data_IF_856271169905
#
_entry.id   IF_856271169905
#
_cell.length_a   1.000
_cell.length_b   1.000
_cell.length_c   1.000
_cell.angle_alpha   90.00
_cell.angle_beta   90.00
_cell.angle_gamma   90.00
#
_symmetry.space_group_name_H-M   'P 1'
#
loop_
_entity.id
_entity.type
_entity.pdbx_description
1 polymer ?
#
# COMPACT_ATOMS: atom_id res chain seq x y z
N UNK A 1 6.11 -5.75 34.91
CA UNK A 1 6.48 -6.81 33.54
C UNK A 1 5.70 -5.51 32.80
N UNK A 2 5.81 -4.88 31.23
CA UNK A 2 4.95 -4.08 30.41
C UNK A 2 4.47 -5.03 29.83
N UNK A 3 4.28 -6.93 29.73
CA UNK A 3 3.62 -7.49 29.12
C UNK A 3 2.93 -8.86 30.18
N UNK A 4 2.15 -9.38 29.84
CA UNK A 4 2.41 -10.53 30.66
C UNK A 4 0.69 -11.23 30.02
N UNK A 5 0.27 -12.45 30.14
CA UNK A 5 -0.79 -12.98 30.89
C UNK A 5 -1.44 -13.62 32.06
N UNK A 6 -2.82 -13.10 32.02
CA UNK A 6 -3.32 -13.46 33.30
C UNK A 6 -5.12 -14.68 33.19
N UNK A 7 -4.85 -15.51 34.16
CA UNK A 7 -6.36 -16.12 34.16
C UNK A 7 -7.59 -15.16 33.95
N UNK A 8 -8.62 -15.23 32.77
CA UNK A 8 -9.94 -14.64 32.78
C UNK A 8 -10.85 -15.31 33.03
N UNK A 9 -11.82 -14.31 33.89
CA UNK A 9 -12.92 -15.37 34.77
C UNK A 9 -13.85 -14.93 33.51
N UNK A 10 -14.68 -16.46 33.07
CA UNK A 10 -15.71 -16.41 31.97
C UNK A 10 -16.79 -15.39 31.83
N UNK A 11 -17.04 -14.89 33.42
CA UNK A 11 -18.03 -13.69 33.38
C UNK A 11 -17.45 -12.56 33.12
N UNK A 12 -16.06 -12.11 33.04
CA UNK A 12 -15.73 -10.87 32.63
C UNK A 12 -16.06 -10.91 30.97
N UNK A 13 -15.95 -11.57 30.41
CA UNK A 13 -15.42 -11.88 29.16
C UNK A 13 -16.23 -10.95 28.05
N UNK A 14 -17.81 -11.68 28.61
CA UNK A 14 -18.50 -10.52 28.00
C UNK A 14 -18.69 -9.12 27.69
N UNK A 15 -18.29 -8.73 28.88
CA UNK A 15 -18.40 -7.38 29.55
C UNK A 15 -17.41 -6.58 28.23
N UNK A 16 -16.02 -7.28 28.11
CA UNK A 16 -14.57 -6.94 27.55
C UNK A 16 -14.90 -6.59 26.24
N UNK A 17 -15.23 -7.44 26.09
CA UNK A 17 -15.69 -7.77 23.93
C UNK A 17 -16.83 -6.81 23.78
N UNK A 18 -17.60 -6.31 24.25
CA UNK A 18 -19.07 -5.78 23.88
C UNK A 18 -19.05 -4.95 23.09
N UNK A 19 -17.97 -3.34 23.44
CA UNK A 19 -17.81 -2.59 22.39
C UNK A 19 -17.45 -2.70 21.14
N UNK A 20 -16.00 -4.04 21.36
CA UNK A 20 -15.67 -4.26 19.69
C UNK A 20 -16.52 -5.17 19.12
N UNK A 21 -17.50 -6.01 19.60
CA UNK A 21 -18.73 -6.94 19.17
C UNK A 21 -19.68 -6.11 18.33
N UNK A 22 -20.15 -4.67 18.89
CA UNK A 22 -21.08 -3.89 18.58
C UNK A 22 -20.59 -3.18 17.38
N UNK A 23 -19.21 -2.72 17.74
CA UNK A 23 -18.47 -1.93 16.45
C UNK A 23 -18.30 -3.15 14.87
N UNK A 24 -18.08 -4.30 15.59
CA UNK A 24 -17.34 -4.82 14.28
C UNK A 24 -19.15 -5.81 13.69
N UNK A 25 -20.30 -5.66 14.72
CA UNK A 25 -21.64 -5.66 13.84
C UNK A 25 -22.02 -4.07 12.73
N UNK A 26 -21.66 -3.16 13.58
CA UNK A 26 -21.93 -1.75 12.46
C UNK A 26 -21.42 -2.41 11.31
N UNK A 27 -20.00 -2.50 11.23
CA UNK A 27 -18.93 -2.85 10.26
C UNK A 27 -18.92 -3.06 9.21
N UNK A 28 -20.07 -4.42 9.73
CA UNK A 28 -20.60 -5.74 8.74
C UNK A 28 -21.93 -5.51 8.14
N UNK A 29 -22.73 -4.43 8.85
CA UNK A 29 -23.92 -3.95 8.25
C UNK A 29 -23.95 -3.26 7.00
N UNK A 30 -22.79 -2.21 7.42
CA UNK A 30 -22.50 -1.44 5.96
C UNK A 30 -21.45 -1.81 5.18
N UNK A 31 -20.71 -3.19 5.61
CA UNK A 31 -19.75 -4.11 4.76
C UNK A 31 -20.89 -4.78 3.56
N UNK A 32 -21.98 -5.38 4.49
CA UNK A 32 -23.13 -5.93 3.41
C UNK A 32 -24.06 -5.53 2.54
N UNK A 33 -24.18 -3.52 3.22
CA UNK A 33 -24.91 -3.29 1.99
C UNK A 33 -24.10 -2.53 0.90
N UNK A 34 -22.85 -2.17 1.20
CA UNK A 34 -22.21 -2.40 0.04
C UNK A 34 -22.01 -3.26 -0.95
N UNK A 35 -21.66 -4.62 -0.51
CA UNK A 35 -21.62 -5.69 -1.20
C UNK A 35 -23.09 -6.01 -2.24
N UNK A 36 -24.46 -5.93 -1.70
CA UNK A 36 -25.24 -5.62 -2.09
C UNK A 36 -25.37 -4.99 -3.29
N UNK A 37 -24.90 -3.73 -3.04
CA UNK A 37 -25.44 -2.54 -4.12
C UNK A 37 -24.74 -2.87 -5.05
N UNK A 38 -23.14 -3.05 -4.78
CA UNK A 38 -22.08 -3.17 -5.67
C UNK A 38 -22.68 -4.28 -6.86
N UNK A 39 -22.91 -5.15 -6.22
CA UNK A 39 -23.21 -7.03 -6.85
C UNK A 39 -24.57 -7.04 -7.91
N UNK A 40 -25.33 -5.39 -7.35
CA UNK A 40 -26.92 -4.69 -8.18
C UNK A 40 -26.11 -4.03 -9.55
N UNK A 41 -25.35 -3.12 -8.95
CA UNK A 41 -24.98 -2.09 -9.96
C UNK A 41 -24.13 -3.05 -11.22
N UNK A 42 -23.16 -4.66 -10.78
CA UNK A 42 -22.61 -5.31 -11.85
C UNK A 42 -24.00 -6.12 -12.10
N UNK A 43 -24.39 -7.10 -11.51
CA UNK A 43 -25.85 -7.62 -12.23
C UNK A 43 -26.32 -7.07 -13.32
N UNK A 44 -26.92 -5.58 -12.79
CA UNK A 44 -28.16 -5.53 -14.11
C UNK A 44 -27.83 -3.59 -14.05
N UNK A 45 -27.83 -2.94 -13.02
CA UNK A 45 -28.11 -1.70 -13.30
C UNK A 45 -27.60 -0.90 -14.25
N UNK A 46 -26.15 -1.02 -13.85
CA UNK A 46 -24.92 -0.76 -15.39
C UNK A 46 -25.50 -0.99 -16.41
N UNK A 47 -25.54 -1.89 -16.97
CA UNK A 47 -26.44 -2.51 -18.08
C UNK A 47 -27.77 -1.63 -18.82
N UNK A 48 -28.65 -1.49 -17.67
CA UNK A 48 -29.84 -0.98 -17.79
C UNK A 48 -29.27 0.98 -18.36
N UNK A 49 -28.71 1.51 -17.19
CA UNK A 49 -28.17 2.63 -17.30
C UNK A 49 -27.53 3.15 -18.52
N UNK A 50 -26.74 1.95 -19.40
CA UNK A 50 -25.98 1.61 -20.68
C UNK A 50 -27.60 2.03 -21.93
N UNK A 51 -28.42 0.67 -21.11
CA UNK A 51 -29.83 0.36 -22.43
C UNK A 51 -30.39 1.88 -22.29
N UNK A 52 -30.50 2.42 -21.37
CA UNK A 52 -31.20 3.78 -21.23
C UNK A 52 -30.72 5.11 -21.23
N UNK A 53 -28.88 5.30 -22.12
CA UNK A 53 -28.37 5.94 -22.48
C UNK A 53 -27.99 6.96 -21.35
N UNK A 54 -28.02 6.72 -20.15
CA UNK A 54 -27.81 7.26 -18.98
C UNK A 54 -25.72 7.23 -19.09
N UNK A 55 -25.83 6.38 -19.43
CA UNK A 55 -24.06 6.00 -19.07
C UNK A 55 -23.57 5.73 -20.55
N UNK A 56 -22.49 6.28 -21.34
CA UNK A 56 -21.92 5.98 -22.52
C UNK A 56 -21.33 4.87 -22.01
N UNK A 57 -21.15 3.75 -23.35
CA UNK A 57 -20.47 2.38 -23.48
C UNK A 57 -18.93 2.87 -23.07
N UNK A 58 -18.18 3.55 -23.19
CA UNK A 58 -17.31 3.97 -22.28
C UNK A 58 -16.96 4.35 -20.73
N UNK A 59 -18.35 4.88 -20.40
CA UNK A 59 -17.68 4.71 -19.19
C UNK A 59 -18.89 3.80 -18.54
N UNK A 60 -19.61 2.51 -18.98
CA UNK A 60 -20.21 1.30 -18.57
C UNK A 60 -18.14 0.46 -19.14
N UNK A 61 -17.68 0.57 -19.75
CA UNK A 61 -16.86 -0.30 -19.74
C UNK A 61 -15.16 0.09 -18.78
N UNK A 62 -15.27 1.00 -18.28
CA UNK A 62 -14.41 1.55 -17.04
C UNK A 62 -14.96 1.59 -15.70
N UNK A 63 -16.64 1.66 -15.48
CA UNK A 63 -16.77 1.25 -14.13
C UNK A 63 -16.98 0.05 -13.57
N UNK A 64 -16.74 -1.07 -14.61
CA UNK A 64 -17.22 -2.87 -14.67
C UNK A 64 -16.29 -3.25 -14.03
N UNK A 65 -14.63 -3.22 -14.49
CA UNK A 65 -13.79 -3.69 -13.51
C UNK A 65 -13.37 -2.94 -12.65
N UNK A 66 -13.57 -1.88 -11.97
CA UNK A 66 -13.66 -1.01 -10.94
C UNK A 66 -14.48 -1.55 -9.47
N UNK A 67 -16.10 -1.66 -10.16
CA UNK A 67 -16.95 -2.48 -9.44
C UNK A 67 -16.27 -3.72 -8.94
N UNK A 68 -15.96 -4.43 -9.85
CA UNK A 68 -15.43 -5.91 -9.74
C UNK A 68 -14.83 -5.87 -8.77
N UNK A 69 -13.54 -5.19 -8.72
CA UNK A 69 -12.88 -4.91 -7.75
C UNK A 69 -13.38 -4.77 -6.37
N UNK A 70 -13.99 -3.77 -6.21
CA UNK A 70 -14.87 -3.12 -4.67
C UNK A 70 -15.41 -4.34 -4.38
N UNK A 71 -15.89 -4.86 -4.94
CA UNK A 71 -16.49 -5.66 -4.51
C UNK A 71 -15.73 -7.09 -4.16
N UNK A 72 -14.96 -7.90 -4.83
CA UNK A 72 -13.82 -8.54 -3.99
C UNK A 72 -13.21 -8.28 -3.20
N UNK A 73 -13.09 -6.65 -2.82
CA UNK A 73 -12.54 -6.42 -1.38
C UNK A 73 -13.56 -6.78 -0.63
N UNK A 74 -14.69 -5.96 -1.08
CA UNK A 74 -15.80 -6.25 0.36
C UNK A 74 -16.22 -7.64 0.70
N UNK A 75 -16.10 -8.39 -0.31
CA UNK A 75 -16.17 -9.90 -0.15
C UNK A 75 -14.72 -10.51 0.93
N UNK A 76 -13.50 -10.11 0.57
CA UNK A 76 -12.57 -10.17 1.69
C UNK A 76 -12.46 -9.55 2.97
N UNK A 77 -13.00 -8.47 3.02
CA UNK A 77 -13.18 -7.63 4.07
C UNK A 77 -14.68 -8.46 5.46
N UNK A 78 -15.81 -8.95 4.11
CA UNK A 78 -16.65 -9.86 4.97
C UNK A 78 -16.06 -11.31 5.56
N UNK A 79 -15.18 -11.91 5.01
CA UNK A 79 -14.44 -12.78 5.77
C UNK A 79 -13.20 -12.80 6.63
N UNK A 80 -13.00 -11.59 6.77
CA UNK A 80 -12.04 -11.02 7.74
C UNK A 80 -12.88 -10.75 9.15
N UNK A 81 -14.14 -10.75 8.82
CA UNK A 81 -15.34 -10.01 9.93
C UNK A 81 -15.81 -11.24 10.39
N UNK A 82 -15.86 -12.16 9.62
CA UNK A 82 -16.54 -13.70 10.25
C UNK A 82 -16.06 -14.73 10.75
N UNK A 83 -14.50 -13.88 10.82
CA UNK A 83 -12.99 -14.99 11.24
C UNK A 83 -13.55 -14.19 12.89
N UNK A 84 -13.31 -12.85 12.72
CA UNK A 84 -13.02 -12.02 14.23
C UNK A 84 -14.80 -12.27 14.86
N UNK A 85 -15.48 -12.87 14.34
CA UNK A 85 -16.80 -12.84 15.15
C UNK A 85 -16.73 -14.35 15.62
N UNK A 86 -16.57 -15.30 14.33
CA UNK A 86 -16.50 -16.67 15.37
C UNK A 86 -14.95 -17.08 16.13
N UNK A 87 -14.04 -16.31 16.61
CA UNK A 87 -13.17 -16.14 17.75
C UNK A 87 -13.62 -15.18 19.00
N UNK A 88 -15.01 -14.46 18.57
CA UNK A 88 -15.62 -13.99 19.93
C UNK A 88 -16.32 -15.00 20.36
N UNK A 89 -17.24 -15.80 20.04
CA UNK A 89 -18.10 -16.71 20.31
C UNK A 89 -16.97 -17.60 20.70
N UNK A 90 -16.24 -18.35 20.37
CA UNK A 90 -15.30 -19.01 21.05
C UNK A 90 -15.07 -18.97 22.62
N UNK A 91 -14.60 -17.47 22.66
CA UNK A 91 -14.23 -16.83 23.86
C UNK A 91 -15.05 -16.29 24.71
N UNK A 92 -16.51 -16.27 24.50
CA UNK A 92 -17.66 -16.64 25.47
C UNK A 92 -17.72 -18.09 25.85
N UNK A 93 -17.58 -18.97 25.07
CA UNK A 93 -17.82 -20.26 25.18
C UNK A 93 -16.83 -21.06 26.30
N UNK A 94 -15.02 -20.92 26.41
CA UNK A 94 -14.64 -21.42 26.83
C UNK A 94 -13.46 -20.35 28.12
N UNK A 95 -12.90 -21.88 28.54
CA UNK A 95 -11.91 -20.60 29.21
C UNK A 95 -10.83 -19.78 28.51
N UNK A 96 -10.66 -18.55 29.05
CA UNK A 96 -9.99 -17.41 28.45
C UNK A 96 -8.80 -17.03 29.08
N UNK A 97 -7.56 -16.63 28.90
CA UNK A 97 -6.89 -15.76 29.44
C UNK A 97 -6.79 -14.32 29.11
N UNK A 98 -6.03 -13.40 29.35
CA UNK A 98 -5.61 -12.15 28.73
C UNK A 98 -4.42 -12.13 28.68
N UNK A 99 -4.26 -11.59 27.33
CA UNK A 99 -2.80 -10.56 27.21
C UNK A 99 -3.01 -9.11 27.79
N UNK A 100 -2.02 -9.10 28.66
CA UNK A 100 -2.04 -7.62 29.39
C UNK A 100 -0.86 -6.61 29.10
N UNK A 101 -1.64 -5.55 28.70
CA UNK A 101 -0.55 -4.12 28.61
C UNK A 101 -0.69 -3.36 29.78
N UNK A 102 0.50 -3.24 30.48
CA UNK A 102 0.64 -2.70 32.00
C UNK A 102 0.33 -1.19 31.67
N UNK A 103 -0.12 -0.39 32.69
CA UNK A 103 -0.08 1.06 32.91
C UNK A 103 1.05 1.60 33.12
N UNK A 104 2.19 1.16 33.38
CA UNK A 104 3.12 1.29 33.33
C UNK A 104 4.32 1.31 31.91
N UNK A 105 3.37 0.76 30.91
CA UNK A 105 4.24 0.57 30.10
C UNK A 105 4.37 1.87 28.95
N UNK A 106 5.35 2.25 28.89
CA UNK A 106 5.91 3.20 28.27
C UNK A 106 6.00 3.58 26.39
N UNK A 107 5.92 4.39 26.08
CA UNK A 107 5.86 4.44 24.47
C UNK A 107 7.05 3.79 23.69
N UNK A 108 8.18 3.73 24.13
CA UNK A 108 8.81 2.82 23.43
C UNK A 108 8.93 1.60 23.42
N UNK A 109 8.43 0.86 24.92
CA UNK A 109 7.40 -0.79 25.01
C UNK A 109 6.21 -0.62 24.16
N UNK A 110 5.78 0.20 23.89
CA UNK A 110 4.53 -0.26 22.91
C UNK A 110 5.29 -0.53 21.49
N UNK A 111 5.61 0.98 21.09
CA UNK A 111 6.51 0.65 19.51
C UNK A 111 7.07 -0.41 19.37
N UNK A 112 7.78 -0.87 20.31
CA UNK A 112 8.79 -2.18 20.40
C UNK A 112 7.76 -3.47 20.60
N UNK A 113 6.28 -3.42 21.00
CA UNK A 113 5.25 -4.26 20.90
C UNK A 113 4.66 -4.30 19.60
N UNK A 114 4.10 -3.25 18.90
CA UNK A 114 3.79 -2.88 17.70
C UNK A 114 4.57 -3.91 16.66
N UNK A 115 6.22 -3.58 16.29
CA UNK A 115 6.91 -3.75 15.51
C UNK A 115 6.97 -4.86 15.23
N UNK A 116 7.03 -5.96 16.60
CA UNK A 116 7.06 -7.01 16.74
C UNK A 116 5.98 -8.17 16.47
N UNK A 117 4.45 -7.28 16.98
CA UNK A 117 3.60 -7.96 16.78
C UNK A 117 3.09 -7.63 14.77
N UNK A 118 3.78 -6.32 14.02
CA UNK A 118 3.63 -6.76 12.84
C UNK A 118 4.29 -7.33 12.08
N UNK A 119 5.71 -8.23 12.52
CA UNK A 119 6.43 -8.63 12.01
C UNK A 119 6.20 -10.52 12.06
N UNK A 120 5.35 -10.22 13.55
CA UNK A 120 4.92 -11.81 13.23
C UNK A 120 4.02 -12.00 12.72
N UNK A 121 3.02 -11.25 12.67
CA UNK A 121 1.51 -10.83 11.66
C UNK A 121 1.94 -11.39 10.33
N UNK A 122 3.27 -10.78 9.86
CA UNK A 122 4.02 -11.68 8.14
C UNK A 122 3.55 -13.10 7.92
N UNK A 123 4.19 -14.11 8.88
CA UNK A 123 4.63 -15.15 9.19
C UNK A 123 3.39 -15.68 9.43
N UNK A 124 2.65 -15.30 9.86
CA UNK A 124 1.88 -16.20 10.88
C UNK A 124 0.75 -17.00 10.20
N UNK A 125 -0.06 -17.95 10.52
CA UNK A 125 -1.24 -19.11 9.71
C UNK A 125 -1.89 -18.06 10.55
N UNK A 126 -3.36 -18.28 9.45
CA UNK A 126 -4.63 -17.79 9.61
C UNK A 126 -4.94 -17.20 11.02
N UNK A 127 -5.20 -18.60 12.09
CA UNK A 127 -5.20 -18.41 13.77
C UNK A 127 -4.43 -17.59 14.13
N UNK A 128 -3.11 -17.68 14.45
CA UNK A 128 -1.89 -17.25 14.65
C UNK A 128 -1.81 -15.40 14.64
N UNK A 129 -2.51 -15.20 13.32
CA UNK A 129 -2.74 -13.85 12.50
C UNK A 129 -3.78 -13.32 12.98
N UNK A 130 -4.81 -13.92 13.57
CA UNK A 130 -6.30 -13.04 13.99
C UNK A 130 -5.57 -13.05 15.34
N UNK A 131 -5.36 -13.81 15.99
CA UNK A 131 -4.81 -13.26 17.18
C UNK A 131 -3.69 -11.98 17.29
N UNK A 132 -2.63 -12.18 17.08
CA UNK A 132 -1.80 -10.83 16.39
C UNK A 132 -2.59 -9.58 16.22
N UNK A 133 -3.28 -9.68 15.18
CA UNK A 133 -3.99 -8.29 14.55
C UNK A 133 -4.93 -7.86 15.83
N UNK A 134 -5.54 -8.81 16.49
CA UNK A 134 -5.97 -7.93 17.92
C UNK A 134 -5.39 -7.59 18.97
N UNK A 135 -4.25 -8.32 18.85
CA UNK A 135 -3.07 -7.66 20.02
C UNK A 135 -2.45 -6.58 19.26
N UNK A 136 -2.27 -6.09 17.75
CA UNK A 136 -1.53 -4.89 17.64
C UNK A 136 -2.67 -4.10 17.38
N UNK A 137 -4.20 -3.96 17.40
CA UNK A 137 -5.23 -2.92 17.57
C UNK A 137 -5.57 -2.55 18.66
N UNK A 138 -4.91 -3.22 19.88
CA UNK A 138 -4.71 -2.77 21.49
C UNK A 138 -3.56 -2.02 21.56
N UNK A 139 -2.89 -2.15 21.19
CA UNK A 139 -1.32 -1.91 21.20
C UNK A 139 -1.29 -0.49 20.51
N UNK A 140 -2.11 -0.50 19.20
CA UNK A 140 -2.35 1.06 18.45
C UNK A 140 -3.00 1.74 19.48
N UNK A 141 -4.12 1.14 19.87
CA UNK A 141 -5.05 1.85 20.44
C UNK A 141 -4.37 3.01 21.88
N UNK A 142 -3.39 1.52 22.43
CA UNK A 142 -2.46 2.44 24.16
C UNK A 142 -1.77 3.16 23.54
N UNK A 143 -0.81 3.34 22.47
CA UNK A 143 -0.13 4.40 21.68
C UNK A 143 -0.97 5.27 21.36
N UNK A 144 -1.92 5.62 20.87
CA UNK A 144 -2.53 6.86 20.43
C UNK A 144 -3.21 7.72 21.74
N UNK A 145 -3.49 6.77 22.57
CA UNK A 145 -3.73 7.26 24.19
C UNK A 145 -2.50 8.31 24.99
N UNK A 146 -1.11 7.75 24.52
CA UNK A 146 -0.27 8.17 25.25
C UNK A 146 0.80 9.29 24.68
N UNK A 147 0.29 9.11 22.86
CA UNK A 147 0.56 10.23 22.16
C UNK A 147 -0.47 11.86 22.27
N UNK A 148 -1.66 11.26 23.09
CA UNK A 148 -2.92 12.08 22.79
C UNK A 148 -2.17 12.93 24.35
N UNK A 149 -1.61 12.38 25.43
CA UNK A 149 -1.14 12.71 26.37
C UNK A 149 -2.33 12.17 28.07
N UNK A 150 -2.92 11.14 27.25
CA UNK A 150 -3.57 10.19 28.09
C UNK A 150 -2.74 8.97 28.94
N UNK A 151 -3.12 9.31 30.32
CA UNK A 151 -2.50 7.73 31.15
C UNK A 151 -3.04 6.73 30.62
N UNK A 152 -2.32 5.61 30.54
CA UNK A 152 -3.08 4.10 29.78
C UNK A 152 -3.39 3.98 31.34
N UNK A 153 -4.38 3.07 30.92
CA UNK A 153 -5.14 2.00 31.95
C UNK A 153 -4.86 1.02 31.56
N UNK A 154 -4.07 -0.30 32.49
CA UNK A 154 -4.27 -1.67 32.09
C UNK A 154 -5.18 -2.23 31.35
N UNK A 155 -4.72 -2.47 30.46
CA UNK A 155 -5.74 -3.17 29.20
C UNK A 155 -5.51 -4.73 29.11
N UNK A 156 -6.27 -5.27 28.95
CA UNK A 156 -6.67 -7.01 29.11
C UNK A 156 -7.21 -7.37 28.23
N UNK A 157 -6.46 -7.87 27.12
CA UNK A 157 -7.15 -7.89 25.67
C UNK A 157 -7.48 -9.71 26.12
N UNK A 158 -8.92 -10.35 25.91
CA UNK A 158 -8.93 -11.66 26.24
C UNK A 158 -8.59 -12.65 24.82
N UNK A 159 -7.94 -13.58 25.40
CA UNK A 159 -7.14 -14.68 24.33
C UNK A 159 -7.66 -15.70 24.80
N UNK A 160 -7.99 -16.82 23.54
CA UNK A 160 -8.43 -18.49 23.40
C UNK A 160 -7.11 -18.82 24.48
N UNK A 161 -7.13 -20.18 24.62
CA UNK A 161 -6.55 -21.02 25.69
C UNK A 161 -4.91 -21.84 24.31
N UNK A 162 -5.75 -21.88 23.39
CA UNK A 162 -4.98 -22.47 21.65
C UNK A 162 -4.18 -21.18 21.66
N UNK A 163 -4.01 -19.43 22.12
CA UNK A 163 -3.44 -18.69 21.80
C UNK A 163 -2.68 -18.42 22.59
N UNK A 164 -2.44 -19.35 23.85
CA UNK A 164 -1.27 -18.60 25.42
C UNK A 164 0.06 -18.85 24.95
N UNK A 165 0.51 -20.04 23.70
CA UNK A 165 1.55 -20.16 23.32
C UNK A 165 1.94 -19.17 22.45
N UNK A 166 0.96 -18.15 21.96
CA UNK A 166 1.38 -17.49 20.92
C UNK A 166 1.61 -15.87 21.57
N UNK A 167 0.90 -15.85 22.74
CA UNK A 167 1.05 -14.52 23.85
C UNK A 167 2.39 -14.83 24.34
N UNK A 168 2.65 -16.05 25.36
CA UNK A 168 3.85 -15.96 25.40
C UNK A 168 5.47 -16.27 24.85
N UNK A 169 4.78 -16.71 23.39
CA UNK A 169 6.25 -16.02 22.51
C UNK A 169 6.27 -14.64 22.52
N UNK A 170 5.25 -14.10 22.36
CA UNK A 170 5.14 -12.80 22.14
C UNK A 170 5.74 -11.96 23.27
N UNK A 171 5.17 -12.48 24.18
CA UNK A 171 5.97 -11.51 25.74
C UNK A 171 7.19 -11.86 25.69
N UNK A 172 7.92 -13.32 25.09
CA UNK A 172 9.61 -12.97 25.32
C UNK A 172 10.19 -13.08 24.28
N UNK A 173 9.94 -12.29 23.15
CA UNK A 173 9.97 -11.71 22.18
C UNK A 173 10.76 -10.42 22.55
N UNK A 174 9.38 -9.57 23.47
CA UNK A 174 9.17 -8.23 23.51
C UNK A 174 10.34 -7.95 24.93
N UNK A 175 10.58 -8.90 25.29
CA UNK A 175 11.78 -9.12 26.37
C UNK A 175 13.66 -8.89 26.11
N UNK A 176 13.59 -9.35 24.69
CA UNK A 176 14.76 -9.77 24.35
C UNK A 176 15.32 -7.70 24.16
N UNK A 177 16.09 -7.42 24.62
CA UNK A 177 16.85 -5.70 23.76
C UNK A 177 17.08 -5.67 22.62
N UNK A 178 15.46 -5.53 22.23
CA UNK A 178 15.80 -4.75 20.43
C UNK A 178 15.63 -3.62 20.64
N UNK A 179 17.48 -2.85 20.34
CA UNK A 179 17.31 -1.43 20.22
C UNK A 179 16.92 -1.06 18.79
N UNK A 180 15.64 -0.60 18.87
CA UNK A 180 15.07 0.19 17.55
C UNK A 180 15.16 1.78 17.74
N UNK A 181 16.84 1.97 17.24
CA UNK A 181 16.89 3.38 16.61
C UNK A 181 15.82 4.11 15.86
N UNK A 182 15.28 4.94 15.89
CA UNK A 182 14.82 5.64 14.94
C UNK A 182 14.67 5.31 13.10
N UNK A 183 16.05 4.90 12.40
CA UNK A 183 16.36 4.74 11.26
C UNK A 183 15.54 2.98 11.35
N UNK A 184 15.49 2.50 12.38
CA UNK A 184 15.24 0.77 12.02
C UNK A 184 13.49 1.00 12.25
N UNK A 185 12.78 1.71 13.05
CA UNK A 185 11.54 1.87 12.69
C UNK A 185 11.17 2.35 12.08
N UNK A 186 11.95 3.55 11.60
CA UNK A 186 11.06 3.93 9.85
C UNK A 186 11.47 2.67 8.32
N UNK A 187 12.77 1.96 8.57
CA UNK A 187 13.13 0.85 7.66
C UNK A 187 11.68 -0.42 7.64
N UNK A 188 11.53 -0.63 9.18
CA UNK A 188 10.23 -1.55 9.25
C UNK A 188 9.30 -0.74 9.14
N UNK A 189 8.65 0.12 9.37
CA UNK A 189 7.61 0.67 8.77
C UNK A 189 7.38 0.35 7.27
N UNK A 190 8.05 0.83 6.60
CA UNK A 190 8.51 0.99 5.06
C UNK A 190 8.50 -0.30 4.07
N UNK A 191 9.09 -1.48 5.39
CA UNK A 191 9.37 -2.86 4.77
C UNK A 191 7.86 -3.43 4.64
N UNK A 192 7.19 -2.94 5.35
CA UNK A 192 5.77 -3.55 5.94
C UNK A 192 4.84 -2.60 5.18
N UNK A 193 4.86 -1.77 4.71
CA UNK A 193 4.17 -1.35 3.75
C UNK A 193 4.47 -1.82 2.29
N UNK A 194 5.43 -1.72 1.60
CA UNK A 194 5.74 -2.49 0.45
C UNK A 194 5.34 -3.49 0.42
N UNK A 195 5.38 -4.75 1.55
CA UNK A 195 4.95 -6.37 1.52
C UNK A 195 3.70 -5.91 1.48
N UNK A 196 2.55 -5.37 1.87
CA UNK A 196 1.32 -5.28 2.04
C UNK A 196 0.93 -4.62 0.77
N UNK A 197 1.72 -3.72 0.09
CA UNK A 197 1.37 -3.76 -1.24
C UNK A 197 1.44 -4.46 -1.83
N UNK A 198 2.60 -5.21 -2.27
CA UNK A 198 2.48 -6.14 -2.87
C UNK A 198 2.17 -7.77 -2.54
N UNK A 199 0.83 -7.73 -1.94
CA UNK A 199 0.46 -9.21 -1.68
C UNK A 199 -0.70 -8.14 -1.91
N UNK A 200 -1.39 -6.82 -2.32
CA UNK A 200 -2.57 -6.41 -2.77
C UNK A 200 -2.39 -6.44 -4.22
N UNK A 201 -1.00 -6.38 -4.80
CA UNK A 201 -0.87 -6.55 -6.10
C UNK A 201 -1.00 -7.60 -6.85
N UNK A 202 -0.40 -8.57 -5.98
CA UNK A 202 -0.75 -10.25 -6.48
C UNK A 202 -2.13 -10.41 -6.32
N UNK A 203 -3.01 -10.29 -5.41
CA UNK A 203 -4.29 -10.23 -5.68
C UNK A 203 -5.77 -9.89 -7.00
N UNK A 204 -4.50 -8.71 -7.30
CA UNK A 204 -5.00 -8.03 -7.91
C UNK A 204 -4.52 -8.69 -9.86
N UNK A 205 -3.47 -9.45 -10.06
CA UNK A 205 -3.13 -10.46 -10.95
C UNK A 205 -3.90 -11.60 -10.64
N UNK A 206 -4.17 -12.50 -9.74
CA UNK A 206 -4.91 -13.44 -9.64
C UNK A 206 -6.32 -13.05 -9.94
N UNK A 207 -6.81 -11.57 -10.02
CA UNK A 207 -8.40 -11.47 -10.65
C UNK A 207 -8.66 -11.02 -12.12
N UNK A 208 -7.17 -10.69 -12.56
CA UNK A 208 -7.24 -10.04 -14.30
C UNK A 208 -7.08 -10.87 -14.98
N UNK A 209 -7.41 -10.30 -16.57
CA UNK A 209 -7.43 -11.18 -17.48
C UNK A 209 -6.70 -11.22 -18.16
N UNK A 210 -5.33 -11.18 -18.06
CA UNK A 210 -3.63 -11.23 -18.30
C UNK A 210 -3.76 -12.98 -18.54
N UNK A 211 -2.86 -13.25 -19.50
CA UNK A 211 -2.43 -14.70 -19.51
C UNK A 211 -1.69 -15.54 -18.32
N UNK A 212 -1.91 -16.84 -18.29
CA UNK A 212 -1.10 -17.60 -17.05
C UNK A 212 0.12 -17.47 -17.23
N UNK A 213 0.72 -17.76 -18.15
CA UNK A 213 2.02 -17.24 -18.13
C UNK A 213 2.61 -16.01 -17.76
N UNK A 214 1.88 -14.99 -17.72
CA UNK A 214 2.36 -13.82 -17.65
C UNK A 214 1.98 -13.66 -15.87
N UNK A 215 0.42 -14.05 -15.55
CA UNK A 215 0.22 -13.85 -13.67
C UNK A 215 1.58 -15.04 -13.43
N UNK A 216 2.25 -15.97 -13.71
CA UNK A 216 2.68 -16.49 -13.40
C UNK A 216 4.28 -16.00 -13.07
N UNK A 217 4.91 -15.59 -13.96
CA UNK A 217 5.97 -14.51 -14.03
C UNK A 217 5.58 -13.44 -12.72
N UNK A 218 4.69 -12.79 -12.30
CA UNK A 218 4.38 -11.99 -11.62
C UNK A 218 3.64 -12.43 -10.18
N UNK A 219 3.69 -13.15 -9.96
CA UNK A 219 3.16 -14.16 -9.04
C UNK A 219 4.33 -14.95 -8.37
N UNK A 220 5.21 -15.21 -8.84
CA UNK A 220 6.90 -15.38 -8.56
C UNK A 220 7.69 -14.29 -8.83
N UNK A 221 7.46 -13.24 -8.70
CA UNK A 221 8.46 -11.96 -8.42
C UNK A 221 8.08 -11.31 -7.42
N UNK A 222 6.17 -11.56 -6.89
CA UNK A 222 5.84 -11.18 -6.12
C UNK A 222 6.11 -12.27 -4.74
N UNK A 223 6.22 -13.10 -4.97
CA UNK A 223 6.50 -14.47 -3.82
C UNK A 223 7.75 -14.04 -3.86
N UNK A 224 8.50 -14.00 -4.44
CA UNK A 224 10.44 -14.01 -4.06
C UNK A 224 10.59 -12.80 -3.38
N UNK A 225 10.61 -11.53 -3.95
CA UNK A 225 10.21 -10.21 -3.15
C UNK A 225 9.75 -10.03 -1.82
N UNK A 226 8.63 -10.96 -2.08
CA UNK A 226 8.03 -10.98 -0.61
C UNK A 226 8.71 -11.81 0.35
N UNK A 227 8.96 -12.82 0.38
CA UNK A 227 9.86 -13.61 0.84
C UNK A 227 11.24 -13.23 1.40
N UNK A 228 12.54 -12.16 0.38
CA UNK A 228 13.07 -11.47 0.95
C UNK A 228 12.75 -10.15 2.08
N UNK A 229 11.77 -9.75 1.72
CA UNK A 229 11.29 -8.67 2.39
C UNK A 229 10.63 -9.46 3.89
N UNK A 230 9.92 -10.45 4.06
CA UNK A 230 9.88 -11.29 5.27
C UNK A 230 10.88 -11.70 5.99
N UNK A 231 11.47 -12.08 5.44
CA UNK A 231 13.27 -12.59 5.87
C UNK A 231 13.67 -11.69 6.73
N UNK A 232 13.94 -10.43 6.01
CA UNK A 232 14.71 -8.70 6.90
C UNK A 232 14.27 -8.49 7.78
N UNK A 233 12.77 -8.61 7.60
CA UNK A 233 11.57 -7.94 8.60
C UNK A 233 11.81 -8.80 9.86
N UNK A 234 11.96 -10.12 9.83
CA UNK A 234 12.59 -11.34 11.18
C UNK A 234 13.51 -10.80 11.78
N UNK A 235 14.83 -11.33 10.42
CA UNK A 235 15.88 -11.00 11.39
C UNK A 235 16.26 -9.73 11.84
N UNK A 236 15.89 -8.57 11.38
CA UNK A 236 15.39 -7.25 11.88
C UNK A 236 14.77 -6.94 13.97
N UNK A 237 14.45 -8.37 13.82
CA UNK A 237 13.74 -9.07 15.20
C UNK A 237 14.82 -9.54 16.24
N UNK A 238 15.08 -10.69 15.39
CA UNK A 238 15.32 -11.78 16.07
C UNK A 238 16.93 -12.09 16.10
N UNK A 239 17.25 -11.12 15.32
CA UNK A 239 18.99 -10.95 15.46
C UNK A 239 19.23 -9.19 15.04
N UNK A 240 18.96 -7.79 16.44
CA UNK A 240 18.71 -6.81 16.30
C UNK A 240 20.68 -6.72 16.01
N UNK A 241 21.77 -7.41 16.76
CA UNK A 241 22.87 -7.17 16.67
C UNK A 241 23.64 -7.58 15.00
N UNK A 242 22.82 -7.87 14.07
CA UNK A 242 23.23 -8.34 12.66
C UNK A 242 22.74 -6.82 12.18
N UNK A 243 21.79 -5.98 12.33
CA UNK A 243 21.05 -4.84 11.54
C UNK A 243 22.26 -3.82 11.92
N UNK A 244 23.05 -3.44 12.76
CA UNK A 244 23.66 -2.16 13.49
C UNK A 244 25.14 -2.26 12.36
N UNK A 245 25.17 -3.63 11.34
CA UNK A 245 26.23 -3.57 9.70
C UNK A 245 25.10 -2.65 8.78
N UNK A 246 25.67 -2.16 7.69
CA UNK A 246 24.70 -1.68 6.67
C UNK A 246 24.25 -3.27 5.82
N UNK A 247 24.98 -4.41 6.31
CA UNK A 247 24.84 -5.50 4.94
C UNK A 247 23.64 -6.12 5.13
N UNK A 248 22.79 -6.19 6.12
CA UNK A 248 21.59 -6.93 5.52
C UNK A 248 20.14 -6.38 4.61
N UNK A 249 21.09 -4.82 5.18
CA UNK A 249 19.71 -4.07 4.05
C UNK A 249 20.40 -3.82 2.71
N UNK A 250 21.54 -4.18 2.14
CA UNK A 250 22.42 -4.38 0.72
C UNK A 250 22.04 -5.40 0.60
N UNK A 251 22.10 -6.28 0.83
CA UNK A 251 21.46 -8.03 1.28
C UNK A 251 20.24 -8.10 0.33
N UNK A 252 19.26 -7.24 1.18
CA UNK A 252 17.56 -7.56 0.67
C UNK A 252 17.30 -6.43 -0.46
N UNK A 253 18.28 -5.67 -0.35
CA UNK A 253 18.38 -4.66 -1.82
C UNK A 253 18.66 -5.31 -3.00
N UNK A 254 20.01 -6.26 -2.99
CA UNK A 254 20.77 -6.55 -3.66
C UNK A 254 19.60 -8.42 -4.34
N UNK A 255 19.25 -8.89 -3.62
CA UNK A 255 18.56 -10.23 -3.66
C UNK A 255 17.08 -9.86 -4.60
N UNK A 256 16.55 -8.64 -4.16
CA UNK A 256 15.27 -8.03 -4.63
C UNK A 256 16.05 -7.36 -6.30
N UNK A 257 16.97 -7.26 -6.11
CA UNK A 257 17.27 -6.66 -7.92
C UNK A 257 17.53 -7.96 -8.64
N UNK A 258 18.35 -8.84 -7.81
CA UNK A 258 18.03 -10.10 -8.60
C UNK A 258 16.94 -10.68 -8.97
N UNK A 259 15.78 -11.00 -8.22
CA UNK A 259 14.33 -11.05 -8.52
C UNK A 259 13.98 -10.43 -9.61
N UNK A 260 13.99 -9.34 -9.19
CA UNK A 260 13.46 -8.28 -10.88
C UNK A 260 14.35 -8.78 -12.15
N UNK A 261 15.51 -8.67 -12.13
CA UNK A 261 16.30 -8.83 -13.28
C UNK A 261 15.70 -10.19 -14.08
N UNK A 262 15.20 -11.65 -12.60
CA UNK A 262 14.88 -12.92 -13.17
C UNK A 262 13.59 -12.52 -13.89
N UNK A 263 12.80 -11.81 -13.53
CA UNK A 263 11.22 -11.56 -13.48
C UNK A 263 11.45 -11.38 -15.08
N UNK A 264 12.57 -10.39 -15.38
CA UNK A 264 12.75 -9.57 -16.41
C UNK A 264 12.58 -10.98 -17.73
N UNK A 265 13.65 -11.71 -17.52
CA UNK A 265 14.38 -12.76 -18.18
C UNK A 265 13.07 -13.50 -18.80
N UNK A 266 12.54 -13.89 -17.93
CA UNK A 266 10.90 -14.90 -17.84
C UNK A 266 10.49 -14.32 -18.92
N UNK A 267 9.58 -12.80 -18.52
CA UNK A 267 8.81 -11.96 -19.51
C UNK A 267 9.43 -11.79 -20.78
N UNK A 268 10.86 -11.94 -20.85
CA UNK A 268 11.41 -11.80 -22.49
C UNK A 268 11.35 -13.13 -23.22
N UNK A 269 10.34 -13.74 -22.57
CA UNK A 269 10.06 -15.10 -23.51
C UNK A 269 8.66 -15.34 -23.37
N UNK A 270 7.81 -14.59 -23.01
CA UNK A 270 6.36 -14.71 -23.31
C UNK A 270 6.03 -13.41 -24.33
N UNK A 271 4.96 -13.25 -25.03
CA UNK A 271 4.32 -12.46 -25.29
C UNK A 271 3.61 -12.16 -24.21
N UNK A 272 3.79 -10.29 -23.96
CA UNK A 272 3.24 -10.03 -22.87
C UNK A 272 2.17 -8.51 -23.29
N UNK A 273 1.36 -8.45 -22.36
CA UNK A 273 0.33 -7.39 -22.75
C UNK A 273 0.53 -6.09 -21.50
N UNK A 274 -0.20 -5.06 -22.11
CA UNK A 274 0.10 -3.72 -21.47
C UNK A 274 -0.60 -3.78 -20.16
N UNK A 275 -1.58 -5.03 -19.58
CA UNK A 275 -2.06 -5.10 -18.18
C UNK A 275 -0.47 -5.92 -17.28
N UNK A 276 -0.11 -6.69 -18.27
CA UNK A 276 1.55 -7.40 -17.54
C UNK A 276 2.26 -6.36 -17.21
N UNK A 277 2.47 -5.71 -18.05
CA UNK A 277 3.66 -4.51 -18.38
C UNK A 277 2.83 -3.42 -16.54
N UNK A 278 2.18 -2.97 -16.39
CA UNK A 278 1.46 -2.39 -15.62
C UNK A 278 1.31 -2.80 -14.37
N UNK A 279 1.54 -4.13 -14.16
CA UNK A 279 1.56 -5.30 -13.16
C UNK A 279 3.15 -4.53 -12.44
N UNK A 280 4.16 -5.05 -13.61
CA UNK A 280 5.79 -5.29 -12.95
C UNK A 280 6.21 -3.76 -13.05
N UNK A 281 5.24 -2.76 -13.22
CA UNK A 281 6.10 -1.35 -13.17
C UNK A 281 5.77 -0.94 -11.90
N UNK A 282 4.09 -1.36 -11.74
CA UNK A 282 3.72 -1.25 -10.29
C UNK A 282 4.66 -2.04 -9.12
N UNK A 283 4.83 -3.03 -9.12
CA UNK A 283 6.16 -3.80 -8.12
C UNK A 283 7.33 -2.76 -8.23
N UNK A 284 7.86 -2.88 -9.48
CA UNK A 284 9.59 -1.95 -9.10
C UNK A 284 9.27 -0.60 -8.88
N UNK A 285 8.27 -0.33 -8.65
CA UNK A 285 7.82 1.72 -8.02
C UNK A 285 7.89 1.60 -6.64
N UNK A 286 7.38 0.16 -5.99
CA UNK A 286 6.91 -0.34 -4.63
C UNK A 286 8.62 0.10 -3.97
N UNK A 287 9.71 0.05 -5.24
CA UNK A 287 11.06 -0.34 -3.98
C UNK A 287 11.83 0.63 -4.95
N UNK A 288 11.23 1.64 -5.62
CA UNK A 288 11.84 2.71 -5.82
C UNK A 288 12.54 2.63 -7.21
N UNK A 289 12.40 1.38 -7.88
CA UNK A 289 13.19 0.44 -9.27
C UNK A 289 12.48 1.57 -10.43
N UNK A 290 13.39 2.14 -11.26
CA UNK A 290 13.05 2.62 -12.77
C UNK A 290 12.18 1.48 -13.16
N UNK A 291 10.92 1.62 -13.80
CA UNK A 291 9.83 0.97 -14.50
C UNK A 291 10.67 0.78 -15.26
N UNK A 292 10.47 -1.00 -15.82
CA UNK A 292 11.01 -2.00 -17.00
C UNK A 292 10.70 -1.34 -18.78
N UNK A 293 9.30 -1.21 -18.41
CA UNK A 293 8.31 -0.93 -19.30
C UNK A 293 7.77 0.65 -19.68
N UNK A 294 7.72 0.70 -20.60
CA UNK A 294 6.84 1.96 -21.39
C UNK A 294 5.84 1.56 -21.40
N UNK A 295 4.50 2.37 -20.71
CA UNK A 295 3.42 2.51 -21.14
C UNK A 295 2.86 3.09 -22.22
N UNK A 296 2.35 2.90 -23.52
CA UNK A 296 2.08 3.25 -24.06
C UNK A 296 0.53 4.06 -24.07
N UNK A 297 0.60 4.73 -23.27
CA UNK A 297 -1.08 5.50 -23.57
C UNK A 297 -2.55 5.69 -24.75
N UNK A 298 -2.73 4.67 -24.39
CA UNK A 298 -4.46 4.30 -25.49
C UNK A 298 -4.66 5.80 -26.02
N UNK A 299 -4.36 6.73 -25.91
CA UNK A 299 -4.48 8.47 -26.51
C UNK A 299 -2.98 8.24 -27.64
N UNK A 300 -2.04 7.78 -27.44
CA UNK A 300 -1.13 8.07 -28.50
C UNK A 300 -1.06 6.64 -29.71
N UNK A 301 -2.55 5.90 -29.76
CA UNK A 301 -2.52 5.04 -30.32
C UNK A 301 -3.50 5.50 -31.41
N UNK A 302 -4.29 6.34 -30.37
CA UNK A 302 -5.47 6.84 -30.98
C UNK A 302 -4.74 8.16 -31.77
N UNK A 303 -4.07 8.88 -31.43
CA UNK A 303 -2.66 9.92 -32.32
C UNK A 303 -2.49 9.53 -33.23
N UNK A 304 -1.41 7.98 -33.28
CA UNK A 304 -0.42 7.77 -34.30
C UNK A 304 -1.61 7.14 -35.16
N UNK A 305 -2.66 6.70 -35.03
CA UNK A 305 -3.72 5.76 -35.97
C UNK A 305 -4.47 7.13 -36.98
N UNK A 306 -4.50 8.14 -36.06
CA UNK A 306 -5.02 9.61 -36.64
C UNK A 306 -3.87 10.67 -37.69
N UNK A 307 -2.88 10.64 -37.29
CA UNK A 307 -1.75 10.89 -38.14
C UNK A 307 -1.15 10.01 -39.08
N UNK A 308 -1.29 8.79 -39.02
CA UNK A 308 -0.65 8.15 -39.86
C UNK A 308 -1.86 8.21 -41.06
N UNK A 309 -2.69 8.57 -40.74
CA UNK A 309 -3.45 8.53 -42.76
C UNK A 309 -3.80 10.18 -43.28
N UNK A 310 -2.47 10.80 -42.95
CA UNK A 310 -2.24 12.07 -44.19
C UNK A 310 -1.96 11.68 -45.15
N UNK A 311 -2.59 11.31 -46.27
CA UNK A 311 -1.82 11.68 -47.71
C UNK A 311 -0.86 12.45 -48.00
N UNK A 312 0.39 12.17 -48.33
CA UNK A 312 0.91 13.17 -48.64
C UNK A 312 0.70 14.66 -49.65
N UNK A 313 0.73 15.61 -48.88
CA UNK A 313 0.51 16.98 -49.91
C UNK A 313 0.56 16.46 -50.74
N UNK A 314 0.39 16.20 -51.77
CA UNK A 314 0.31 16.64 -53.63
C UNK A 314 0.98 18.00 -53.82
N UNK A 315 1.96 18.71 -53.96
CA UNK A 315 1.70 19.90 -54.36
C UNK A 315 1.43 20.53 -55.61
N UNK A 316 0.94 21.13 -56.01
CA UNK A 316 -0.01 21.08 -57.31
C UNK A 316 1.14 22.03 -58.35
N UNK A 317 1.70 21.37 -59.27
CA UNK A 317 2.66 21.83 -60.30
C UNK A 317 2.26 23.16 -60.63
N UNK A 318 3.74 23.78 -60.39
CA UNK A 318 3.29 25.14 -61.26
C UNK A 318 3.41 25.13 -63.01
N UNK A 319 2.64 25.71 -63.20
CA UNK A 319 2.97 25.98 -64.75
C UNK A 319 2.51 27.39 -64.83
N UNK A 320 3.77 28.12 -65.93
CA UNK A 320 3.39 29.52 -65.91
C UNK A 320 2.62 30.28 -67.27
N UNK A 321 2.04 31.42 -66.21
CA UNK A 321 1.65 32.39 -67.47
C UNK A 321 1.96 33.81 -67.19
N UNK A 322 2.56 33.84 -68.14
CA UNK A 322 3.22 35.34 -68.16
C UNK A 322 2.44 36.04 -68.80
N UNK A 323 1.83 37.50 -68.77
CA UNK A 323 1.83 39.03 -69.65
C UNK A 323 0.73 39.79 -68.71
N UNK A 324 1.40 40.70 -68.56
CA UNK A 324 0.83 42.48 -68.62
C UNK A 324 -0.35 42.57 -68.44
N UNK A 325 -1.08 43.83 -67.12
CA UNK A 325 -1.98 44.74 -67.47
C UNK A 325 -1.67 45.54 -66.03
N UNK A 326 -1.09 46.86 -66.66
CA UNK A 326 -1.18 47.86 -66.08
C UNK A 326 -2.42 47.99 -65.38
N UNK A 327 -2.33 48.75 -63.92
CA UNK A 327 -2.61 50.42 -63.71
C UNK A 327 -2.88 50.31 -62.02
N UNK A 328 -1.78 51.10 -61.11
CA UNK A 328 -1.97 52.24 -60.65
C UNK A 328 -3.00 52.30 -59.03
N UNK A 329 -2.02 52.80 -58.17
CA UNK A 329 -2.59 53.21 -57.00
C UNK A 329 -3.09 53.03 -56.02
N UNK A 330 -2.51 53.31 -54.68
CA UNK A 330 -1.29 53.93 -53.99
C UNK A 330 -1.76 53.48 -52.26
N UNK A 331 -0.38 53.67 -51.51
CA UNK A 331 -0.39 54.14 -50.50
C UNK A 331 -1.14 53.24 -49.16
N UNK A 332 -0.51 52.68 -47.74
CA UNK A 332 0.80 53.58 -47.56
C UNK A 332 1.46 52.43 -46.07
N UNK A 333 2.60 52.26 -46.33
CA UNK A 333 3.33 52.83 -44.95
C UNK A 333 3.03 51.86 -43.36
N UNK A 334 3.96 51.31 -43.12
CA UNK A 334 4.85 51.63 -42.33
C UNK A 334 4.30 50.88 -40.50
N UNK A 335 5.06 50.04 -40.05
CA UNK A 335 6.27 50.23 -39.68
C UNK A 335 5.86 49.15 -38.53
N UNK A 336 7.30 48.02 -38.39
CA UNK A 336 8.54 47.45 -37.72
C UNK A 336 8.12 48.29 -36.00
N UNK A 337 9.12 47.71 -35.27
CA UNK A 337 9.66 46.44 -34.67
C UNK A 337 9.54 46.35 -33.09
N UNK A 338 10.06 45.21 -33.24
CA UNK A 338 11.10 44.69 -32.13
C UNK A 338 11.86 45.36 -30.85
N UNK A 339 12.00 44.33 -29.78
CA UNK A 339 12.92 43.81 -28.77
C UNK A 339 12.78 44.28 -27.64
N UNK A 340 13.28 43.72 -26.54
CA UNK A 340 14.66 42.72 -26.39
C UNK A 340 14.29 43.00 -24.52
N UNK A 341 15.01 41.99 -23.98
CA UNK A 341 16.19 41.46 -22.85
C UNK A 341 16.05 42.36 -21.94
N UNK A 342 16.25 41.92 -20.45
CA UNK A 342 16.75 40.48 -20.01
C UNK A 342 16.79 40.88 -18.27
N UNK A 343 17.41 40.30 -18.06
CA UNK A 343 18.13 39.91 -16.79
C UNK A 343 17.76 39.53 -15.29
N UNK A 344 18.46 38.18 -14.99
CA UNK A 344 19.01 37.55 -13.61
C UNK A 344 18.99 38.71 -12.98
N UNK A 345 18.97 38.14 -11.44
CA UNK A 345 19.83 38.43 -10.03
C UNK A 345 19.69 37.15 -9.20
N UNK A 346 21.32 37.00 -8.20
CA UNK A 346 21.69 36.20 -7.25
C UNK A 346 21.30 37.12 -6.58
N UNK A 347 21.66 36.57 -4.84
CA UNK A 347 22.00 37.54 -3.67
C UNK A 347 21.71 36.03 -2.55
N UNK A 348 23.08 36.41 -2.07
CA UNK A 348 23.51 35.51 -0.48
C UNK A 348 23.29 36.70 0.40
N UNK A 349 23.04 36.11 1.18
CA UNK A 349 23.50 36.27 3.12
C UNK A 349 23.65 35.28 3.94
N UNK A 350 24.82 34.73 4.74
CA UNK A 350 25.08 34.75 6.14
C UNK A 350 24.61 34.68 7.27
N UNK A 351 24.78 33.81 8.43
CA UNK A 351 25.89 33.66 9.04
C UNK A 351 25.63 34.35 10.28
N UNK A 352 25.01 34.08 11.38
CA UNK A 352 25.28 34.82 12.93
C UNK A 352 25.39 33.78 13.64
N UNK A 353 26.32 33.22 14.99
CA UNK A 353 25.85 32.36 15.72
C UNK A 353 25.16 33.13 16.76
N UNK A 354 24.88 32.01 18.03
CA UNK A 354 26.11 32.23 19.33
C UNK A 354 25.47 31.31 20.00
N UNK A 355 26.51 30.62 21.37
CA UNK A 355 26.43 29.90 22.51
C UNK A 355 25.98 30.16 23.69
N UNK A 356 25.35 29.61 24.62
CA UNK A 356 24.70 30.32 25.94
C UNK A 356 24.95 28.82 26.66
N UNK A 357 25.02 28.44 27.86
CA UNK A 357 25.62 27.17 28.85
C UNK A 357 24.17 27.43 30.15
N UNK A 358 24.33 26.42 30.45
CA UNK A 358 23.32 25.81 31.22
C UNK A 358 23.63 26.47 32.90
N UNK A 359 22.52 26.39 33.62
CA UNK A 359 23.38 25.80 34.89
C UNK A 359 21.86 24.76 35.76
N UNK A 360 22.55 23.77 36.12
CA UNK A 360 21.78 23.10 37.58
C UNK A 360 21.60 23.45 38.36
N UNK A 361 20.34 22.56 39.05
CA UNK A 361 20.08 23.20 40.48
C UNK A 361 19.32 21.84 41.26
N UNK A 362 19.87 21.31 41.88
CA UNK A 362 19.68 20.52 43.07
C UNK A 362 18.78 19.54 43.08
#
# INVERSE_FOLDING_TARGET
MPFGTQPLAKEEIPAMIKSSLDNLKSLAEVNNSIITETQADLDWRLKDDLLKGKITKVQYNEQMPQLATELGLRLNAKESLDSKFARFEKLQQTEASSFIISEDTSRDELKKLIILLQIETINADKDKKLFLETILANAHACKTALDEGRPLTKVSVPILESELNYAEEIINLSKKEITLDKATTEVVDTYSKKLADLEATQAQVDKSSISAAEKMVINDLCRNVSNEVKYYLKTVVTEPDKIAVSEPLQNIERNISRHFDNAQKQADKIPITNGFKGFMNKVYSLFNKAPPYTIESTMVQDAKSKFGAIPPLVLPKNTPSNTNGVLTSSAGRDTMASARDNEKRQGQEQDIGQEIDAPKLN
#
